data_IF_016590257988
#
_entry.id   IF_016590257988
#
_cell.length_a   1.000
_cell.length_b   1.000
_cell.length_c   1.000
_cell.angle_alpha   90.00
_cell.angle_beta   90.00
_cell.angle_gamma   90.00
#
_symmetry.space_group_name_H-M   'P 1'
#
loop_
_entity.id
_entity.type
_entity.pdbx_description
1 polymer ?
#
# COMPACT_ATOMS: atom_id res chain seq x y z
N UNK A 1 5.74 -5.04 6.35
CA UNK A 1 4.68 -5.52 7.54
C UNK A 1 5.02 -7.03 7.03
N UNK A 2 3.77 -7.69 5.92
CA UNK A 2 3.13 -9.11 5.88
C UNK A 2 4.66 -10.00 5.54
N UNK A 3 5.24 -9.38 4.17
CA UNK A 3 6.27 -9.55 3.45
C UNK A 3 7.37 -9.79 4.78
N UNK A 4 8.33 -9.28 5.42
CA UNK A 4 8.92 -8.92 6.46
C UNK A 4 8.35 -10.64 7.49
N UNK A 5 6.90 -10.31 7.97
CA UNK A 5 6.54 -11.37 8.71
C UNK A 5 7.28 -13.12 8.29
N UNK A 6 6.74 -12.99 7.07
CA UNK A 6 6.83 -14.36 6.63
C UNK A 6 8.53 -14.63 6.31
N UNK A 7 9.36 -13.59 6.19
CA UNK A 7 10.59 -13.23 5.50
C UNK A 7 11.45 -14.00 6.48
N UNK A 8 10.97 -13.21 7.93
CA UNK A 8 11.58 -13.63 9.18
C UNK A 8 11.56 -15.62 9.33
N UNK A 9 10.12 -15.57 9.44
CA UNK A 9 9.69 -17.32 9.62
C UNK A 9 10.31 -17.56 8.86
N UNK A 10 10.20 -17.60 7.30
CA UNK A 10 11.14 -18.53 6.19
C UNK A 10 12.47 -18.61 6.79
N UNK A 11 13.29 -17.53 6.89
CA UNK A 11 15.09 -17.40 7.53
C UNK A 11 14.91 -18.54 8.55
N UNK A 12 13.93 -18.27 9.42
CA UNK A 12 14.08 -19.61 10.95
C UNK A 12 13.87 -20.85 10.37
N UNK A 13 13.41 -21.36 9.55
CA UNK A 13 12.98 -22.52 9.20
C UNK A 13 13.76 -23.45 8.27
N UNK A 14 14.39 -22.31 7.24
CA UNK A 14 14.88 -22.86 5.65
C UNK A 14 16.40 -23.41 6.49
N UNK A 15 16.84 -24.58 5.48
CA UNK A 15 18.60 -24.55 6.07
C UNK A 15 19.38 -23.42 5.66
N UNK A 16 20.95 -23.42 6.28
CA UNK A 16 21.75 -22.20 6.11
C UNK A 16 21.62 -22.02 4.36
N UNK A 17 21.30 -23.54 3.81
CA UNK A 17 21.86 -23.91 2.36
C UNK A 17 21.32 -22.91 1.53
N UNK A 18 20.01 -22.62 1.45
CA UNK A 18 19.47 -21.86 0.81
C UNK A 18 19.41 -20.02 1.20
N UNK A 19 19.82 -19.53 0.31
CA UNK A 19 19.91 -17.91 0.47
C UNK A 19 18.61 -17.24 0.02
N UNK A 20 18.33 -16.48 1.25
CA UNK A 20 16.80 -16.25 1.00
C UNK A 20 17.23 -14.10 1.00
N UNK A 21 16.43 -14.07 0.43
CA UNK A 21 16.31 -11.92 0.18
C UNK A 21 15.08 -11.38 0.18
N UNK A 22 14.96 -10.79 0.90
CA UNK A 22 13.48 -9.72 0.40
C UNK A 22 13.84 -8.62 -0.13
N UNK A 23 12.68 -8.60 -1.44
CA UNK A 23 12.67 -7.16 -2.35
C UNK A 23 11.31 -6.66 -1.59
N UNK A 24 11.43 -5.40 -1.77
CA UNK A 24 9.97 -4.34 -1.95
C UNK A 24 9.53 -4.14 -3.41
N UNK A 25 8.86 -4.59 -3.98
CA UNK A 25 8.67 -3.60 -5.50
C UNK A 25 7.66 -2.63 -5.43
N UNK A 26 7.47 -1.88 -5.97
CA UNK A 26 7.19 -0.37 -5.86
C UNK A 26 5.82 -0.82 -7.44
N UNK A 27 5.19 -0.85 -7.49
CA UNK A 27 3.80 -1.15 -8.44
C UNK A 27 2.35 -0.26 -8.39
N UNK A 28 2.73 0.02 -9.66
CA UNK A 28 1.14 0.72 -10.08
C UNK A 28 0.63 2.21 -9.26
N UNK A 29 -0.02 1.83 -8.32
CA UNK A 29 -0.54 3.33 -7.64
C UNK A 29 0.23 3.41 -6.46
N UNK A 30 1.52 3.10 -6.76
CA UNK A 30 2.64 3.34 -5.41
C UNK A 30 3.40 4.68 -5.90
N UNK A 31 3.42 4.93 -7.48
CA UNK A 31 4.34 5.59 -8.18
C UNK A 31 3.31 7.22 -8.52
N UNK A 32 1.85 7.00 -8.06
CA UNK A 32 1.27 7.56 -8.27
C UNK A 32 1.08 8.78 -7.49
N UNK A 33 1.91 10.41 -7.87
CA UNK A 33 1.93 11.32 -7.32
C UNK A 33 0.41 11.97 -7.08
N UNK A 34 0.39 12.32 -5.92
CA UNK A 34 -1.02 12.59 -5.57
C UNK A 34 -0.74 14.31 -4.98
N UNK A 35 -1.05 15.38 -6.31
CA UNK A 35 -1.05 16.60 -6.55
C UNK A 35 -2.22 17.60 -5.70
N UNK A 36 -3.06 16.53 -5.97
CA UNK A 36 -4.36 17.45 -5.37
C UNK A 36 -5.67 16.79 -5.16
N UNK A 37 -6.78 17.03 -4.86
CA UNK A 37 -7.94 16.27 -4.01
C UNK A 37 -8.66 15.35 -5.55
N UNK A 38 -8.47 15.32 -6.73
CA UNK A 38 -8.25 14.34 -7.79
C UNK A 38 -7.53 13.22 -7.75
N UNK A 39 -6.66 13.52 -7.82
CA UNK A 39 -5.69 12.17 -7.88
C UNK A 39 -5.42 11.61 -6.67
N UNK A 40 -5.51 12.29 -5.62
CA UNK A 40 -6.33 12.12 -3.81
C UNK A 40 -7.19 11.09 -4.28
N UNK A 41 -8.77 11.12 -4.70
CA UNK A 41 -9.76 10.17 -5.14
C UNK A 41 -9.42 9.18 -5.40
N UNK A 42 -8.74 9.20 -6.62
CA UNK A 42 -8.59 8.23 -8.01
C UNK A 42 -7.58 7.28 -6.89
N UNK A 43 -6.65 7.86 -6.22
CA UNK A 43 -6.16 6.46 -5.55
C UNK A 43 -6.71 5.67 -4.13
N UNK A 44 -7.46 6.94 -3.80
CA UNK A 44 -8.64 6.01 -2.49
C UNK A 44 -9.56 5.25 -2.88
N UNK A 45 -9.79 5.42 -4.94
CA UNK A 45 -11.42 4.56 -5.46
C UNK A 45 -10.62 3.49 -6.28
N UNK A 46 -9.40 3.11 -5.96
CA UNK A 46 -8.20 2.13 -6.68
C UNK A 46 -9.18 0.55 -6.23
N UNK A 47 -9.82 0.69 -4.80
CA UNK A 47 -10.16 -0.79 -4.35
C UNK A 47 -11.72 -1.11 -5.23
N UNK A 48 -12.51 0.22 -5.45
CA UNK A 48 -13.35 -0.06 -6.49
C UNK A 48 -13.17 0.00 -7.38
N UNK A 49 -12.22 0.21 -8.37
CA UNK A 49 -12.04 -0.06 -9.79
C UNK A 49 -12.87 -1.56 -10.04
N UNK A 50 -13.26 -1.71 -11.56
CA UNK A 50 -13.19 -2.62 -12.38
C UNK A 50 -12.04 -3.12 -12.33
N UNK A 51 -12.47 -4.57 -12.91
CA UNK A 51 -11.22 -4.88 -13.91
C UNK A 51 -10.41 -4.16 -15.41
N UNK A 52 -11.22 -3.59 -15.94
CA UNK A 52 -11.06 -2.91 -16.56
C UNK A 52 -10.03 -1.52 -16.26
N UNK A 53 -10.86 -1.08 -15.47
CA UNK A 53 -10.14 0.33 -14.79
C UNK A 53 -8.81 0.02 -14.16
N UNK A 54 -8.67 -1.03 -13.84
CA UNK A 54 -7.46 -1.45 -12.81
C UNK A 54 -6.43 -1.80 -14.71
N UNK A 55 -6.99 -2.37 -15.23
CA UNK A 55 -5.95 -2.93 -16.42
C UNK A 55 -5.64 -1.61 -16.85
N UNK A 56 -6.51 -0.43 -17.25
CA UNK A 56 -5.83 0.51 -17.71
C UNK A 56 -4.79 1.53 -17.27
N UNK A 57 -4.77 1.17 -15.77
CA UNK A 57 -4.20 2.52 -14.82
C UNK A 57 -2.91 1.43 -14.92
N UNK A 58 -2.63 0.24 -14.95
CA UNK A 58 -1.25 -0.67 -15.07
C UNK A 58 -0.76 -0.32 -16.46
N UNK A 59 -1.76 -0.25 -17.57
CA UNK A 59 -1.15 -0.14 -18.80
C UNK A 59 -0.78 1.55 -18.96
N UNK A 60 -1.12 2.24 -18.32
CA UNK A 60 -0.26 3.45 -18.17
C UNK A 60 0.36 3.95 -16.93
N UNK A 61 0.89 2.90 -15.79
CA UNK A 61 1.97 3.31 -15.30
C UNK A 61 3.27 2.46 -15.97
N UNK A 62 4.00 3.32 -15.23
CA UNK A 62 5.66 2.83 -15.78
C UNK A 62 5.52 1.53 -15.17
N UNK A 63 6.45 1.05 -15.96
CA UNK A 63 6.60 -0.81 -16.00
C UNK A 63 7.66 -1.05 -14.51
N UNK A 64 7.65 -2.17 -14.19
CA UNK A 64 8.02 -2.46 -12.52
C UNK A 64 9.46 -2.08 -12.77
N UNK A 65 10.17 -1.51 -12.06
CA UNK A 65 12.15 -1.96 -11.95
C UNK A 65 12.28 -2.98 -11.58
N UNK A 66 12.18 -4.23 -12.58
CA UNK A 66 13.03 -5.27 -11.80
C UNK A 66 14.49 -5.61 -12.69
N UNK A 67 15.50 -5.25 -11.80
CA UNK A 67 16.86 -5.75 -11.66
C UNK A 67 16.73 -6.88 -11.99
N UNK A 68 17.04 -7.25 -13.88
CA UNK A 68 17.56 -8.77 -13.88
C UNK A 68 18.72 -9.42 -12.78
N UNK A 69 19.41 -9.08 -12.78
CA UNK A 69 20.60 -9.43 -11.66
C UNK A 69 19.93 -10.12 -10.46
N UNK A 70 18.85 -9.75 -9.54
CA UNK A 70 18.30 -10.23 -8.52
C UNK A 70 17.38 -11.47 -8.84
N UNK A 71 16.94 -11.64 -10.29
CA UNK A 71 15.71 -12.47 -10.27
C UNK A 71 16.18 -13.94 -11.41
N UNK A 72 17.19 -13.24 -12.20
CA UNK A 72 17.23 -14.25 -13.22
C UNK A 72 17.40 -15.51 -12.55
N UNK A 73 17.11 -16.98 -12.95
CA UNK A 73 17.21 -17.94 -12.74
C UNK A 73 17.05 -18.67 -11.01
N UNK A 74 16.29 -17.47 -10.41
CA UNK A 74 15.98 -17.61 -8.78
C UNK A 74 14.22 -18.07 -8.92
N UNK A 75 14.04 -18.72 -7.70
CA UNK A 75 12.97 -19.27 -7.25
C UNK A 75 12.62 -17.85 -6.49
N UNK A 76 10.99 -17.22 -7.07
CA UNK A 76 10.62 -15.97 -6.68
C UNK A 76 9.26 -16.72 -5.86
N UNK A 77 9.03 -15.90 -4.04
CA UNK A 77 8.19 -16.10 -3.93
C UNK A 77 6.97 -14.76 -3.58
N UNK A 78 6.57 -14.35 -4.56
CA UNK A 78 5.35 -12.97 -4.72
C UNK A 78 4.55 -13.33 -3.32
N UNK A 79 4.30 -12.01 -2.52
CA UNK A 79 3.86 -12.02 -1.27
C UNK A 79 2.77 -10.92 -1.32
N UNK A 80 1.49 -11.19 -1.50
CA UNK A 80 0.26 -9.86 -1.29
C UNK A 80 -0.73 -10.10 -0.60
N UNK A 81 -1.27 -9.73 0.15
CA UNK A 81 -2.63 -9.24 0.89
C UNK A 81 -3.72 -10.03 0.32
N UNK A 82 -4.38 -9.74 -0.76
CA UNK A 82 -5.90 -9.71 -1.17
C UNK A 82 -5.18 -9.92 -2.66
N UNK A 83 -6.25 -10.72 -3.53
CA UNK A 83 -6.09 -10.80 -5.24
C UNK A 83 -7.71 -10.87 -5.48
N UNK A 84 -8.16 -9.66 -6.09
CA UNK A 84 -9.41 -9.76 -6.66
C UNK A 84 -9.75 -10.32 -8.01
N UNK A 85 -9.57 -9.02 -8.79
CA UNK A 85 -9.41 -9.18 -10.08
C UNK A 85 -8.21 -10.12 -10.93
N UNK A 86 -6.84 -10.33 -10.37
CA UNK A 86 -5.85 -10.67 -10.61
C UNK A 86 -5.24 -10.50 -11.81
N UNK A 87 -5.25 -8.50 -11.81
CA UNK A 87 -4.83 -7.72 -12.64
C UNK A 87 -3.29 -7.84 -11.92
N UNK A 88 -3.24 -7.18 -11.31
CA UNK A 88 -2.05 -7.08 -10.64
C UNK A 88 -0.93 -8.21 -10.62
N UNK A 89 -1.45 -9.60 -10.60
CA UNK A 89 -0.67 -11.01 -10.90
C UNK A 89 -0.30 -10.99 -12.41
N UNK A 90 -0.90 -10.33 -13.25
CA UNK A 90 -0.81 -10.20 -14.93
C UNK A 90 0.11 -9.51 -15.06
N UNK A 91 -0.33 -8.48 -14.67
CA UNK A 91 1.37 -7.24 -14.82
C UNK A 91 2.05 -7.76 -14.57
N UNK A 92 2.52 -7.97 -12.95
CA UNK A 92 3.81 -8.81 -12.47
C UNK A 92 4.18 -10.05 -13.28
N UNK A 93 3.57 -10.38 -13.95
CA UNK A 93 3.75 -11.76 -14.57
C UNK A 93 4.21 -11.54 -15.81
N UNK A 94 3.91 -10.54 -16.31
CA UNK A 94 4.46 -9.92 -17.73
C UNK A 94 5.83 -9.40 -17.43
N UNK A 95 6.28 -8.78 -16.29
CA UNK A 95 6.96 -7.98 -16.12
C UNK A 95 8.23 -9.15 -15.76
N UNK A 96 8.25 -10.50 -14.37
CA UNK A 96 9.07 -11.58 -14.25
C UNK A 96 9.75 -12.33 -15.82
N UNK A 97 8.91 -12.25 -16.63
CA UNK A 97 8.79 -13.11 -18.29
C UNK A 97 10.00 -12.36 -18.77
N UNK A 98 10.29 -10.80 -18.44
CA UNK A 98 11.61 -10.35 -19.75
C UNK A 98 12.69 -10.39 -18.37
N UNK A 99 12.58 -11.04 -17.11
CA UNK A 99 13.85 -11.49 -16.36
C UNK A 99 14.32 -12.60 -15.79
N UNK A 100 13.14 -14.09 -16.54
CA UNK A 100 13.31 -15.13 -16.91
C UNK A 100 14.01 -16.06 -15.55
N UNK A 101 13.25 -15.99 -13.99
CA UNK A 101 13.02 -16.76 -12.96
C UNK A 101 12.85 -18.27 -13.55
N UNK A 102 13.53 -18.80 -12.23
CA UNK A 102 13.35 -20.11 -12.57
C UNK A 102 11.71 -20.72 -12.67
N UNK A 103 11.50 -19.88 -11.40
CA UNK A 103 10.05 -20.36 -11.07
C UNK A 103 9.86 -19.02 -10.11
N UNK A 104 8.41 -19.12 -10.17
CA UNK A 104 7.14 -17.96 -9.44
C UNK A 104 6.37 -18.72 -8.82
N UNK A 105 5.56 -18.57 -7.59
CA UNK A 105 5.17 -18.55 -6.49
C UNK A 105 4.41 -17.48 -6.14
N UNK A 106 3.13 -17.28 -6.10
CA UNK A 106 2.24 -16.75 -5.96
C UNK A 106 1.72 -16.90 -4.22
N UNK A 107 1.18 -15.85 -2.84
CA UNK A 107 1.32 -16.23 -2.01
C UNK A 107 0.05 -14.78 -1.76
N UNK A 108 -0.97 -15.34 -1.07
CA UNK A 108 -2.35 -14.18 -0.93
C UNK A 108 -2.96 -14.70 0.43
N UNK A 109 -3.14 -13.66 0.87
CA UNK A 109 -3.63 -14.23 2.03
C UNK A 109 -5.51 -14.32 2.07
N UNK A 110 -5.74 -13.52 0.80
CA UNK A 110 -7.09 -13.43 0.58
C UNK A 110 -7.50 -13.83 -1.15
N UNK A 111 -7.83 -14.58 -2.00
CA UNK A 111 -8.44 -14.76 -3.22
C UNK A 111 -9.71 -14.58 -3.27
N UNK A 112 -10.35 -13.80 -3.80
CA UNK A 112 -11.61 -13.61 -4.17
C UNK A 112 -11.85 -14.36 -5.24
N UNK A 113 -12.93 -15.08 -5.02
CA UNK A 113 -13.46 -15.44 -6.34
C UNK A 113 -13.80 -14.61 -7.55
N UNK A 114 -13.30 -15.89 -8.75
CA UNK A 114 -13.86 -14.99 -10.08
C UNK A 114 -14.92 -14.14 -10.32
N UNK A 115 -16.23 -15.07 -9.75
CA UNK A 115 -17.37 -14.81 -9.89
C UNK A 115 -18.29 -13.42 -9.24
N UNK A 116 -17.41 -13.22 -8.19
CA UNK A 116 -18.28 -12.68 -6.59
C UNK A 116 -17.25 -11.30 -7.27
N UNK A 117 -15.39 -11.68 -8.15
CA UNK A 117 -14.83 -10.09 -8.55
C UNK A 117 -15.57 -9.38 -9.53
N UNK A 118 -15.96 -10.23 -10.22
CA UNK A 118 -16.82 -9.77 -11.54
C UNK A 118 -18.23 -9.39 -11.07
N UNK A 119 -18.63 -9.57 -10.23
CA UNK A 119 -20.13 -9.35 -10.38
C UNK A 119 -19.65 -7.97 -9.26
N UNK A 120 -19.00 -7.79 -7.92
CA UNK A 120 -18.62 -7.22 -7.37
C UNK A 120 -17.62 -6.41 -7.34
N UNK A 121 -17.19 -5.68 -8.29
CA UNK A 121 -15.40 -5.15 -7.95
C UNK A 121 -14.89 -4.24 -6.76
N UNK A 122 -16.49 -3.46 -6.70
CA UNK A 122 -16.13 -2.97 -5.09
C UNK A 122 -15.45 -4.02 -3.84
N UNK A 123 -15.65 -5.55 -4.00
CA UNK A 123 -15.60 -5.97 -2.84
C UNK A 123 -14.07 -5.79 -1.96
N UNK A 124 -13.24 -5.48 -2.46
CA UNK A 124 -12.37 -4.67 -1.63
C UNK A 124 -12.45 -3.65 -0.96
N UNK A 125 -12.75 -2.60 -1.61
CA UNK A 125 -13.30 -1.67 -0.82
C UNK A 125 -13.97 -2.20 0.49
N UNK A 126 -15.01 -3.21 -0.04
CA UNK A 126 -16.09 -3.08 1.30
C UNK A 126 -15.00 -4.26 2.49
N UNK A 127 -14.08 -4.66 2.12
CA UNK A 127 -13.29 -5.99 3.27
C UNK A 127 -12.37 -4.74 3.57
N UNK A 128 -12.02 -3.40 2.55
CA UNK A 128 -10.64 -2.53 3.64
C UNK A 128 -11.78 -1.54 4.58
N UNK A 129 -12.67 -1.17 4.45
CA UNK A 129 -13.74 -0.44 5.41
C UNK A 129 -14.10 -1.26 6.12
N UNK A 130 -14.92 -2.88 6.07
CA UNK A 130 -15.44 -3.57 7.15
C UNK A 130 -15.41 -3.29 8.67
N UNK A 131 -13.72 -2.80 9.07
CA UNK A 131 -13.52 -2.68 10.27
C UNK A 131 -13.58 -1.14 10.97
N UNK A 132 -12.83 -0.67 10.01
CA UNK A 132 -12.63 0.75 9.89
C UNK A 132 -13.10 1.94 8.65
N UNK A 133 -14.67 2.29 9.40
CA UNK A 133 -16.02 2.75 8.51
C UNK A 133 -15.74 4.58 8.71
N UNK A 134 -15.52 4.50 9.74
CA UNK A 134 -15.64 6.36 10.38
C UNK A 134 -14.30 6.78 10.21
N UNK A 135 -14.49 8.16 10.28
CA UNK A 135 -13.42 8.72 11.24
C UNK A 135 -13.03 8.83 12.73
N UNK A 136 -13.95 8.39 13.54
CA UNK A 136 -13.89 8.11 14.65
C UNK A 136 -12.80 6.27 14.99
N UNK A 137 -13.52 5.72 13.93
CA UNK A 137 -12.89 4.33 14.14
C UNK A 137 -11.45 4.56 13.57
N UNK A 138 -11.34 5.12 13.04
CA UNK A 138 -9.62 5.25 12.36
C UNK A 138 -8.73 6.04 13.33
N UNK A 139 -9.59 7.38 14.15
CA UNK A 139 -8.92 8.07 14.80
C UNK A 139 -8.31 6.96 16.38
N UNK A 140 -9.51 6.03 16.63
CA UNK A 140 -9.17 5.41 17.72
C UNK A 140 -8.20 4.44 17.66
N UNK A 141 -8.45 3.73 16.40
CA UNK A 141 -7.25 2.83 15.86
C UNK A 141 -5.40 3.49 16.30
N UNK A 142 -5.78 4.82 15.81
CA UNK A 142 -4.35 5.50 15.57
C UNK A 142 -3.96 5.89 16.77
N UNK A 143 -4.96 5.90 18.14
CA UNK A 143 -4.52 6.48 19.38
C UNK A 143 -4.00 5.19 20.84
N UNK A 144 -5.17 4.33 20.07
CA UNK A 144 -4.58 3.22 20.92
C UNK A 144 -4.14 1.93 20.68
N UNK A 145 -3.85 1.58 18.99
CA UNK A 145 -3.11 0.80 19.00
C UNK A 145 -1.52 0.90 18.45
N UNK A 146 -0.94 0.18 18.67
CA UNK A 146 1.08 0.39 18.16
C UNK A 146 0.99 -0.28 16.60
N UNK A 147 0.64 0.36 16.33
CA UNK A 147 0.81 0.41 14.38
C UNK A 147 2.21 1.24 13.68
N UNK A 148 2.25 0.38 13.32
CA UNK A 148 3.32 0.82 11.90
C UNK A 148 2.78 1.60 10.98
N UNK A 149 2.99 2.64 10.44
CA UNK A 149 2.17 3.60 9.97
C UNK A 149 2.96 3.02 8.43
N UNK A 150 1.98 3.25 7.53
CA UNK A 150 2.55 3.14 6.34
C UNK A 150 1.59 4.29 5.64
N UNK A 151 2.22 4.67 4.21
CA UNK A 151 1.93 5.46 3.07
C UNK A 151 0.51 5.60 3.29
N UNK A 152 -0.21 4.60 3.17
CA UNK A 152 -1.71 4.47 3.11
C UNK A 152 -2.57 5.01 4.05
N UNK A 153 -1.82 4.26 5.10
CA UNK A 153 -2.79 5.39 6.31
C UNK A 153 -2.37 6.95 6.18
N UNK A 154 -1.11 7.47 5.88
CA UNK A 154 -0.30 8.88 5.68
C UNK A 154 -1.82 9.10 5.22
N UNK A 155 -1.87 9.09 3.48
CA UNK A 155 -3.43 9.10 2.59
C UNK A 155 -4.12 9.42 3.01
N UNK A 156 -5.04 8.24 3.94
CA UNK A 156 -6.26 8.63 4.28
C UNK A 156 -6.37 9.29 5.52
N UNK A 157 -5.20 9.55 6.45
CA UNK A 157 -5.18 10.91 7.18
C UNK A 157 -4.92 11.76 6.62
N UNK A 158 -4.41 12.53 5.39
CA UNK A 158 -4.20 13.86 5.15
C UNK A 158 -5.67 13.98 4.00
N UNK A 159 -6.70 12.97 3.83
CA UNK A 159 -7.74 13.23 3.00
C UNK A 159 -8.70 13.37 3.79
N UNK A 160 -8.54 13.79 5.28
CA UNK A 160 -9.82 14.63 5.86
C UNK A 160 -9.08 15.75 6.24
N UNK A 161 -10.75 16.59 6.82
CA UNK A 161 -10.35 17.81 6.50
C UNK A 161 -9.56 18.62 7.83
N UNK A 162 -9.22 19.69 7.48
CA UNK A 162 -8.32 20.30 8.64
C UNK A 162 -8.75 20.32 9.79
N UNK A 163 -9.79 20.31 10.31
CA UNK A 163 -10.78 20.28 11.53
C UNK A 163 -10.76 19.56 12.03
N UNK A 164 -10.94 18.57 11.61
CA UNK A 164 -10.92 16.75 11.77
C UNK A 164 -9.54 16.13 11.95
N UNK A 165 -8.04 16.54 11.07
CA UNK A 165 -7.28 16.61 11.32
C UNK A 165 -6.22 17.13 13.26
N UNK A 166 -7.16 18.45 13.17
CA UNK A 166 -6.91 19.12 14.16
C UNK A 166 -7.31 18.22 15.65
N UNK A 167 -8.04 17.46 15.82
CA UNK A 167 -9.14 16.86 16.89
C UNK A 167 -7.94 15.60 17.14
N UNK A 168 -7.86 15.02 15.87
CA UNK A 168 -7.24 13.66 15.93
C UNK A 168 -6.06 14.05 16.56
N UNK A 169 -5.20 15.12 15.82
CA UNK A 169 -3.67 15.18 16.79
C UNK A 169 -3.79 15.57 18.13
N UNK A 170 -4.78 16.17 18.62
CA UNK A 170 -4.84 16.01 19.91
C UNK A 170 -5.06 14.95 20.76
N UNK A 171 -5.79 13.87 20.28
CA UNK A 171 -5.78 12.68 20.95
C UNK A 171 -4.30 11.66 20.49
N UNK A 172 -3.76 11.79 19.90
CA UNK A 172 -2.64 11.45 19.84
C UNK A 172 -1.29 11.81 20.35
N UNK A 173 -0.76 10.88 21.09
CA UNK A 173 0.96 11.66 22.13
C UNK A 173 1.79 11.95 21.21
N UNK A 174 3.18 12.63 21.59
CA UNK A 174 3.93 12.90 20.74
C UNK A 174 4.53 12.07 19.62
N UNK A 175 5.13 11.16 20.66
CA UNK A 175 5.58 10.32 19.43
C UNK A 175 5.15 9.68 17.92
N UNK A 176 3.57 9.37 18.41
CA UNK A 176 2.74 9.13 17.18
C UNK A 176 2.83 10.11 16.43
N UNK A 177 2.70 11.39 16.69
CA UNK A 177 2.72 12.70 15.93
C UNK A 177 3.56 12.57 14.76
N UNK A 178 5.22 12.27 15.86
CA UNK A 178 6.55 12.62 15.20
C UNK A 178 6.65 11.42 13.99
N UNK A 179 6.21 10.16 14.24
CA UNK A 179 6.40 9.15 13.26
C UNK A 179 5.48 9.18 11.96
N UNK A 180 4.20 10.17 12.43
CA UNK A 180 3.41 9.93 11.07
C UNK A 180 4.17 11.74 10.38
N UNK A 181 4.51 12.52 11.03
CA UNK A 181 5.23 13.61 10.56
C UNK A 181 6.11 13.12 9.51
N UNK A 182 7.35 12.53 10.04
CA UNK A 182 8.49 11.51 9.29
C UNK A 182 8.20 11.37 8.65
N UNK A 183 7.07 10.24 8.01
CA UNK A 183 6.40 9.51 6.79
C UNK A 183 5.87 10.13 6.01
N UNK A 184 4.87 11.58 6.54
CA UNK A 184 4.47 12.57 5.28
C UNK A 184 5.41 13.08 4.94
N UNK A 185 6.41 13.36 5.29
CA UNK A 185 7.70 14.31 5.04
C UNK A 185 8.98 13.37 3.95
N UNK A 186 8.99 12.11 4.44
CA UNK A 186 9.80 11.54 3.74
C UNK A 186 9.94 11.05 2.33
N UNK A 187 8.94 11.08 2.03
CA UNK A 187 9.01 10.25 0.72
C UNK A 187 8.16 11.43 -0.21
N UNK A 188 7.97 12.45 -0.01
CA UNK A 188 8.31 13.93 -1.02
C UNK A 188 6.99 13.69 -1.55
N UNK A 189 5.76 12.40 -1.73
CA UNK A 189 4.34 12.82 -2.33
C UNK A 189 2.96 13.77 -1.66
N UNK A 190 3.35 14.00 -0.88
CA UNK A 190 2.77 14.84 -0.16
C UNK A 190 3.30 16.65 -0.03
N UNK A 191 3.97 16.73 -0.90
CA UNK A 191 4.96 17.86 -0.83
C UNK A 191 4.11 19.12 -1.60
N UNK A 192 2.70 18.25 -2.65
CA UNK A 192 2.14 19.31 -3.22
C UNK A 192 1.04 20.46 -2.75
N UNK A 193 0.73 21.65 -3.14
CA UNK A 193 -0.09 22.79 -1.96
C UNK A 193 -1.31 22.20 -1.63
N UNK A 194 -1.82 21.13 -2.01
CA UNK A 194 -2.87 20.55 -1.56
C UNK A 194 -2.74 20.16 0.21
N UNK A 195 -1.81 19.50 -0.05
CA UNK A 195 -1.00 18.87 1.38
C UNK A 195 -0.33 19.88 2.21
N UNK A 196 -0.22 21.25 1.46
CA UNK A 196 0.45 22.22 2.87
C UNK A 196 0.30 22.66 3.88
N UNK A 197 -1.12 23.01 3.93
CA UNK A 197 -1.66 23.27 5.08
C UNK A 197 -1.99 22.48 6.39
N UNK A 198 -2.14 21.03 5.66
CA UNK A 198 -2.35 19.87 6.50
C UNK A 198 -0.90 19.46 7.12
N UNK A 199 0.19 19.74 6.92
CA UNK A 199 1.94 18.92 6.90
C UNK A 199 2.10 20.12 7.81
N UNK A 200 1.56 21.45 7.47
CA UNK A 200 1.61 22.51 8.24
C UNK A 200 1.17 22.13 9.71
N UNK A 201 -0.16 22.07 9.91
CA UNK A 201 -1.01 21.59 10.71
C UNK A 201 0.26 20.21 11.76
N UNK A 202 0.12 19.61 11.00
CA UNK A 202 0.85 18.29 11.78
C UNK A 202 2.12 18.99 12.31
N UNK A 203 2.85 19.71 11.50
CA UNK A 203 4.55 20.12 12.25
C UNK A 203 4.08 21.09 13.19
N UNK A 204 3.15 21.70 13.50
CA UNK A 204 2.33 22.87 14.89
C UNK A 204 1.86 21.68 15.82
N UNK A 205 1.17 20.34 15.57
CA UNK A 205 0.97 19.52 16.46
C UNK A 205 2.04 18.41 16.96
N UNK A 206 3.60 18.08 16.33
CA UNK A 206 3.98 17.48 16.73
C UNK A 206 5.57 17.95 17.26
N UNK A 207 5.86 19.56 17.50
CA UNK A 207 6.35 20.12 18.24
C UNK A 207 6.20 20.44 19.77
#
# INVERSE_FOLDING_TARGET
MLCSYIYEDLKNKLPDSITLSLVHLRVGTDDLEIKDSESLNKYHNYSRFTQQERTQLYEQSPEPLIEPRDFRGRSILFVNDIKVTGTHQRYMQQAFAKVAPSQICWLYILAIDREIAEAQPEVEYAINHSSIASFEDFGDLLATHNLEYTSRCITRLLSYESSQLAKLFQMLDVGRKKAILELATAEGRFSGDYFKEKIDLLKRCAG
#
